data_IF_207321973779
#
_entry.id   IF_207321973779
#
_cell.length_a   1.000
_cell.length_b   1.000
_cell.length_c   1.000
_cell.angle_alpha   90.00
_cell.angle_beta   90.00
_cell.angle_gamma   90.00
#
_symmetry.space_group_name_H-M   'P 1'
#
loop_
_entity.id
_entity.type
_entity.pdbx_description
1 polymer ?
#
# COMPACT_ATOMS: atom_id res chain seq x y z
N UNK A 1 12.65 18.18 -11.24
CA UNK A 1 11.56 17.11 -10.65
C UNK A 1 10.42 18.20 -9.76
N UNK A 2 9.24 18.03 -9.67
CA UNK A 2 8.66 19.20 -9.56
C UNK A 2 7.41 18.04 -7.89
N UNK A 3 7.65 17.80 -6.67
CA UNK A 3 7.40 16.43 -6.30
C UNK A 3 6.18 17.81 -5.41
N UNK A 4 6.11 19.28 -5.17
CA UNK A 4 5.68 19.97 -4.99
C UNK A 4 4.32 19.76 -5.97
N UNK A 5 4.34 20.11 -7.52
CA UNK A 5 3.21 19.71 -7.66
C UNK A 5 2.87 18.30 -7.93
N UNK A 6 3.25 17.27 -7.84
CA UNK A 6 2.93 15.96 -7.16
C UNK A 6 1.85 16.11 -6.02
N UNK A 7 2.36 16.35 -5.17
CA UNK A 7 1.26 16.61 -4.17
C UNK A 7 0.21 17.62 -4.50
N UNK A 8 0.61 18.87 -5.02
CA UNK A 8 -0.49 19.28 -5.15
C UNK A 8 -1.93 19.18 -5.81
N UNK A 9 -1.49 18.15 -7.27
CA UNK A 9 -2.32 17.69 -7.99
C UNK A 9 -3.32 16.47 -7.37
N UNK A 10 -2.37 15.56 -6.30
CA UNK A 10 -2.84 14.62 -6.04
C UNK A 10 -4.16 15.42 -5.07
N UNK A 11 -3.87 16.46 -4.30
CA UNK A 11 -4.60 16.77 -3.65
C UNK A 11 -5.81 17.34 -3.75
N UNK A 12 -5.62 17.81 -5.10
CA UNK A 12 -6.75 18.57 -5.81
C UNK A 12 -7.63 17.39 -6.51
N UNK A 13 -6.98 16.31 -6.89
CA UNK A 13 -7.61 14.64 -7.27
C UNK A 13 -8.31 14.55 -5.70
N UNK A 14 -8.28 14.86 -4.74
CA UNK A 14 -8.86 14.11 -3.87
C UNK A 14 -10.33 14.61 -3.38
N UNK A 15 -10.08 15.85 -4.06
CA UNK A 15 -11.39 16.39 -4.00
C UNK A 15 -12.59 16.88 -5.28
N UNK A 16 -11.81 15.80 -6.11
CA UNK A 16 -12.64 15.04 -7.20
C UNK A 16 -14.48 14.46 -6.54
N UNK A 17 -15.17 14.57 -7.46
CA UNK A 17 -16.23 13.44 -7.11
C UNK A 17 -16.32 11.91 -6.77
N UNK A 18 -15.19 11.30 -7.07
CA UNK A 18 -14.84 9.91 -6.69
C UNK A 18 -14.66 9.89 -4.83
N UNK A 19 -14.13 10.84 -4.79
CA UNK A 19 -14.10 10.67 -2.91
C UNK A 19 -15.39 12.02 -2.14
N UNK A 20 -15.99 12.30 -3.07
CA UNK A 20 -17.70 12.76 -2.47
C UNK A 20 -17.95 12.23 -1.14
N UNK A 21 -18.45 12.49 -0.49
CA UNK A 21 -19.69 11.84 0.36
C UNK A 21 -20.30 10.74 -0.36
N UNK A 22 -20.89 11.07 -1.61
CA UNK A 22 -22.01 10.31 -1.69
C UNK A 22 -21.46 9.48 -2.72
N UNK A 23 -20.39 9.21 -3.19
CA UNK A 23 -19.07 8.33 -3.65
C UNK A 23 -18.85 7.61 -3.15
N UNK A 24 -17.90 7.82 -1.79
CA UNK A 24 -17.60 7.10 -0.06
C UNK A 24 -18.13 6.20 -0.06
N UNK A 25 -19.41 6.94 0.18
CA UNK A 25 -20.69 5.79 1.23
C UNK A 25 -21.77 5.23 0.08
N UNK A 26 -20.98 5.25 -0.83
CA UNK A 26 -22.38 4.67 -1.95
C UNK A 26 -22.11 3.29 -1.61
N UNK A 27 -23.16 2.28 -1.69
CA UNK A 27 -23.21 0.27 -2.55
C UNK A 27 -22.15 0.45 -3.95
N UNK A 28 -20.95 -0.11 -3.08
CA UNK A 28 -20.05 -0.70 -4.40
C UNK A 28 -19.83 -2.39 -5.04
N UNK A 29 -19.65 -2.53 -5.88
CA UNK A 29 -19.45 -3.45 -6.73
C UNK A 29 -19.14 -4.44 -6.38
N UNK A 30 -18.18 -4.53 -5.57
CA UNK A 30 -17.21 -5.33 -5.04
C UNK A 30 -16.97 -5.34 -3.15
N UNK A 31 -16.94 -6.32 -2.61
CA UNK A 31 -17.38 -6.34 -1.13
C UNK A 31 -16.04 -6.22 -0.34
N UNK A 32 -15.56 -5.17 -0.59
CA UNK A 32 -14.23 -4.46 0.43
C UNK A 32 -14.38 -3.53 1.82
N UNK A 33 -15.40 -3.89 3.15
CA UNK A 33 -15.99 -2.73 3.76
C UNK A 33 -14.77 -2.60 4.29
N UNK A 34 -14.82 -1.09 4.10
CA UNK A 34 -14.04 -0.20 4.92
C UNK A 34 -13.03 0.25 4.48
N UNK A 35 -12.68 -0.71 3.11
CA UNK A 35 -10.89 -0.33 2.47
C UNK A 35 -10.90 1.13 1.73
N UNK A 36 -12.45 1.45 1.24
CA UNK A 36 -11.96 2.81 0.63
C UNK A 36 -12.31 3.59 1.39
N UNK A 37 -13.19 3.81 2.67
CA UNK A 37 -13.59 4.61 3.66
C UNK A 37 -12.46 4.71 4.34
N UNK A 38 -11.71 3.72 4.99
CA UNK A 38 -10.18 4.04 5.12
C UNK A 38 -9.48 4.79 4.72
N UNK A 39 -8.83 4.27 3.12
CA UNK A 39 -7.69 5.10 2.57
C UNK A 39 -8.34 6.38 2.27
N UNK A 40 -9.25 6.65 2.14
CA UNK A 40 -9.57 8.17 1.93
C UNK A 40 -9.61 8.90 3.09
N UNK A 41 -10.27 8.65 4.47
CA UNK A 41 -9.89 8.72 5.44
C UNK A 41 -8.04 9.10 5.80
N UNK A 42 -7.68 8.22 5.64
CA UNK A 42 -5.86 8.53 6.02
C UNK A 42 -5.25 9.35 4.92
N UNK A 43 -5.40 9.27 3.26
CA UNK A 43 -5.27 10.13 2.53
C UNK A 43 -5.44 11.71 2.76
N UNK A 44 -6.87 11.89 2.49
CA UNK A 44 -7.22 13.59 3.65
C UNK A 44 -6.27 13.94 4.83
N UNK A 45 -5.93 13.29 5.66
CA UNK A 45 -4.89 13.27 6.96
C UNK A 45 -4.12 13.20 6.70
N UNK A 46 -3.35 12.75 5.69
CA UNK A 46 -1.48 12.72 4.78
C UNK A 46 -1.32 13.98 4.44
N UNK A 47 -2.55 14.36 3.46
CA UNK A 47 -2.58 16.02 3.01
C UNK A 47 -2.85 16.83 4.13
N UNK A 48 -3.49 17.33 4.65
CA UNK A 48 -3.04 17.78 5.85
C UNK A 48 -1.98 18.03 6.93
N UNK A 49 -1.33 16.97 7.13
CA UNK A 49 -0.18 16.77 7.44
C UNK A 49 1.02 17.47 6.86
N UNK A 50 0.89 17.68 5.53
CA UNK A 50 1.55 18.06 4.58
C UNK A 50 1.49 19.57 4.03
N UNK A 51 -0.06 20.10 4.28
CA UNK A 51 -0.42 21.66 3.92
C UNK A 51 -1.35 22.18 5.12
N UNK A 52 -1.33 21.28 6.09
CA UNK A 52 -2.87 21.87 7.00
C UNK A 52 -3.99 22.10 6.41
N UNK A 53 -4.65 21.24 5.23
CA UNK A 53 -5.43 21.80 4.42
C UNK A 53 -6.28 20.49 4.73
N UNK A 54 -7.47 20.26 5.44
CA UNK A 54 -8.42 19.62 4.34
C UNK A 54 -9.56 19.19 3.76
N UNK A 55 -9.70 18.67 2.75
CA UNK A 55 -10.79 18.35 2.03
C UNK A 55 -12.25 18.95 2.90
N UNK A 56 -13.09 20.15 1.83
CA UNK A 56 -14.19 20.61 2.69
C UNK A 56 -15.20 19.68 3.51
N UNK A 57 -14.95 18.57 2.71
CA UNK A 57 -16.39 17.41 3.37
C UNK A 57 -16.15 16.57 4.66
N UNK A 58 -14.55 16.96 4.78
CA UNK A 58 -13.55 15.91 5.87
C UNK A 58 -14.32 15.47 7.18
N UNK A 59 -15.11 16.78 7.98
CA UNK A 59 -15.91 16.78 9.15
C UNK A 59 -17.07 15.92 9.03
N UNK A 60 -17.93 16.29 7.82
CA UNK A 60 -19.45 15.26 7.59
C UNK A 60 -18.88 14.14 7.35
N UNK A 61 -17.84 13.33 6.71
CA UNK A 61 -17.53 12.24 6.45
C UNK A 61 -17.41 11.71 8.06
N UNK A 62 -16.62 12.46 8.87
CA UNK A 62 -16.54 11.72 10.27
C UNK A 62 -17.74 11.83 10.81
N UNK A 63 -18.98 13.02 10.83
CA UNK A 63 -19.84 12.74 11.16
C UNK A 63 -21.06 11.98 11.12
N UNK A 64 -20.84 11.26 9.38
CA UNK A 64 -21.80 10.43 9.06
C UNK A 64 -21.14 8.70 9.21
N UNK A 65 -19.61 8.58 9.34
CA UNK A 65 -19.68 7.17 10.03
C UNK A 65 -20.53 6.46 11.47
N UNK A 66 -21.14 6.73 11.85
CA UNK A 66 -22.23 6.12 12.68
C UNK A 66 -23.84 5.25 11.82
N UNK A 67 -23.20 5.96 11.08
CA UNK A 67 -24.60 6.03 9.92
C UNK A 67 -24.78 5.00 9.21
N UNK A 68 -23.51 5.07 8.50
CA UNK A 68 -23.06 4.23 7.47
C UNK A 68 -21.97 2.74 8.25
N UNK A 69 -21.93 2.97 9.25
CA UNK A 69 -21.05 1.72 9.53
C UNK A 69 -22.34 0.71 10.20
N UNK A 70 -22.07 -0.44 11.10
CA UNK A 70 -23.16 -1.29 11.79
C UNK A 70 -23.02 -0.64 13.05
N UNK A 71 -24.01 -1.25 13.83
CA UNK A 71 -23.89 -1.32 15.67
C UNK A 71 -22.52 -1.20 16.27
N UNK A 72 -21.83 -1.84 15.75
CA UNK A 72 -20.13 -2.02 15.95
C UNK A 72 -19.44 -1.03 15.69
N UNK A 73 -19.81 -0.35 14.91
CA UNK A 73 -18.79 1.06 14.66
C UNK A 73 -18.27 0.51 13.13
N UNK A 74 -18.41 -0.67 12.67
CA UNK A 74 -17.44 -0.86 11.58
C UNK A 74 -18.36 -1.64 10.08
N UNK A 75 -17.66 -1.84 9.23
CA UNK A 75 -18.26 -1.70 7.92
C UNK A 75 -18.40 -2.57 7.20
N UNK A 76 -19.64 -3.10 6.88
CA UNK A 76 -20.18 -4.58 6.31
C UNK A 76 -20.84 -5.78 7.30
N UNK A 77 -20.82 -6.93 7.32
CA UNK A 77 -21.46 -7.60 8.36
C UNK A 77 -21.07 -7.80 9.65
N UNK A 78 -21.83 -8.09 10.68
CA UNK A 78 -20.84 -8.11 12.11
C UNK A 78 -20.65 -9.49 11.92
N UNK A 79 -19.22 -9.41 12.57
CA UNK A 79 -18.88 -10.82 13.01
C UNK A 79 -19.76 -11.38 13.46
N UNK A 80 -20.12 -12.98 13.66
CA UNK A 80 -20.79 -14.09 14.36
C UNK A 80 -20.04 -15.27 14.46
N UNK A 81 -19.45 -15.29 14.51
CA UNK A 81 -18.19 -16.60 15.01
C UNK A 81 -18.55 -17.84 13.87
N UNK A 82 -19.03 -17.37 12.50
CA UNK A 82 -19.37 -18.61 11.85
C UNK A 82 -18.49 -18.17 10.67
N UNK A 83 -18.31 -16.98 9.47
CA UNK A 83 -17.29 -16.52 8.59
C UNK A 83 -16.21 -15.61 9.22
N UNK A 84 -15.16 -15.63 8.89
CA UNK A 84 -13.88 -14.74 8.71
C UNK A 84 -14.09 -14.28 7.47
N UNK A 85 -14.24 -13.11 7.07
CA UNK A 85 -14.14 -12.27 5.54
C UNK A 85 -12.75 -11.62 5.59
N UNK A 86 -11.90 -12.37 4.48
CA UNK A 86 -10.16 -11.57 4.09
C UNK A 86 -10.34 -10.07 3.82
N UNK A 87 -11.83 -10.23 2.97
CA UNK A 87 -11.95 -8.16 2.12
C UNK A 87 -11.93 -8.09 3.62
N UNK A 88 -13.11 -8.10 4.14
CA UNK A 88 -13.39 -7.01 5.72
C UNK A 88 -12.26 -6.86 6.26
N UNK A 89 -11.75 -7.71 6.35
CA UNK A 89 -10.18 -7.67 7.54
C UNK A 89 -9.59 -6.92 6.80
N UNK A 90 -8.85 -7.23 5.68
CA UNK A 90 -7.89 -6.00 5.09
C UNK A 90 -8.63 -4.55 4.95
N UNK A 91 -9.97 -4.69 4.40
CA UNK A 91 -10.56 -3.10 4.62
C UNK A 91 -10.41 -2.63 5.97
N UNK A 92 -10.63 -3.18 6.94
CA UNK A 92 -10.44 -2.13 8.45
C UNK A 92 -9.57 -2.04 9.06
N UNK A 93 -7.59 -2.82 7.98
CA UNK A 93 -6.79 -2.25 8.85
C UNK A 93 -6.89 -0.59 8.14
N UNK A 94 -7.26 -0.58 6.92
CA UNK A 94 -7.07 1.11 6.16
C UNK A 94 -8.08 1.81 7.26
N UNK A 95 -9.29 1.50 7.48
CA UNK A 95 -10.17 2.38 8.70
C UNK A 95 -9.64 2.39 9.88
N UNK A 96 -8.79 1.39 10.54
CA UNK A 96 -8.30 1.66 11.62
C UNK A 96 -7.29 2.93 11.90
N UNK A 97 -6.14 2.14 10.79
CA UNK A 97 -5.38 3.53 10.79
C UNK A 97 -5.86 4.32 10.29
N UNK A 98 -6.64 4.87 9.59
CA UNK A 98 -7.50 6.28 8.94
C UNK A 98 -8.28 6.80 10.47
N UNK A 99 -8.29 6.15 11.51
CA UNK A 99 -9.13 6.17 12.97
C UNK A 99 -8.01 6.71 13.79
N UNK A 100 -7.32 5.82 14.12
CA UNK A 100 -5.85 6.66 14.75
C UNK A 100 -5.47 7.59 14.15
N UNK A 101 -5.11 7.60 13.05
CA UNK A 101 -4.18 9.23 12.44
C UNK A 101 -5.42 10.25 13.17
N UNK A 102 -6.98 10.07 12.37
CA UNK A 102 -7.73 11.21 12.94
C UNK A 102 -7.50 11.98 14.54
N UNK A 103 -7.15 10.42 15.24
CA UNK A 103 -6.93 11.04 16.42
C UNK A 103 -5.26 11.92 17.28
N UNK A 104 -4.90 10.86 16.11
CA UNK A 104 -3.38 11.68 16.67
C UNK A 104 -3.29 13.22 16.00
N UNK A 105 -3.66 13.30 14.71
CA UNK A 105 -3.45 14.27 14.08
C UNK A 105 -4.76 15.71 14.43
N UNK A 106 -5.85 15.29 14.38
CA UNK A 106 -6.98 16.34 15.29
C UNK A 106 -7.61 16.55 16.30
N UNK A 107 -7.07 15.19 16.87
CA UNK A 107 -7.62 14.60 18.30
C UNK A 107 -9.20 14.90 18.69
N UNK A 108 -9.48 14.40 18.00
CA UNK A 108 -10.38 13.67 17.53
C UNK A 108 -11.49 11.87 18.47
N UNK A 109 -11.53 12.23 19.30
CA UNK A 109 -12.07 11.36 20.94
C UNK A 109 -12.83 10.31 19.74
N UNK A 110 -13.64 10.82 19.10
CA UNK A 110 -14.49 9.50 18.71
C UNK A 110 -13.99 8.35 17.92
N UNK A 111 -12.81 9.10 17.07
CA UNK A 111 -11.94 8.06 15.89
C UNK A 111 -11.57 6.59 16.90
N UNK A 112 -10.97 7.66 18.41
CA UNK A 112 -10.17 6.62 19.27
C UNK A 112 -11.44 5.42 19.59
N UNK A 113 -12.97 6.02 19.73
CA UNK A 113 -13.76 5.12 20.00
C UNK A 113 -13.98 4.20 19.34
N UNK A 114 -14.31 4.33 18.00
CA UNK A 114 -14.60 3.62 17.06
C UNK A 114 -13.79 2.93 16.74
N UNK A 115 -11.93 2.94 16.67
CA UNK A 115 -10.94 2.02 16.65
C UNK A 115 -10.99 0.88 17.73
N UNK A 116 -11.21 1.62 18.84
CA UNK A 116 -11.38 0.35 19.88
C UNK A 116 -12.65 -0.51 19.52
N UNK A 117 -13.97 -0.32 19.49
CA UNK A 117 -15.06 -1.04 18.24
C UNK A 117 -14.49 -2.01 17.63
N UNK A 118 -14.08 -1.68 16.47
CA UNK A 118 -13.97 -2.19 15.67
C UNK A 118 -12.36 -3.49 15.84
N UNK A 119 -11.15 -2.98 17.22
CA UNK A 119 -10.65 -3.82 17.57
C UNK A 119 -11.44 -4.88 18.31
N UNK A 120 -12.36 -4.60 19.09
CA UNK A 120 -12.73 -5.57 20.24
C UNK A 120 -14.23 -6.27 19.32
N UNK A 121 -14.67 -5.99 18.28
CA UNK A 121 -15.66 -7.06 17.85
C UNK A 121 -15.65 -7.22 16.55
N UNK A 122 -13.99 -7.29 15.83
CA UNK A 122 -13.76 -7.49 14.39
C UNK A 122 -12.62 -8.09 14.74
N UNK A 123 -11.74 -7.86 15.15
CA UNK A 123 -10.29 -8.69 15.34
C UNK A 123 -9.67 -9.07 16.14
N UNK A 124 -10.43 -8.81 17.69
CA UNK A 124 -10.11 -9.53 18.75
C UNK A 124 -10.84 -11.33 18.59
N UNK A 125 -11.60 -11.27 18.08
CA UNK A 125 -12.47 -12.03 18.19
C UNK A 125 -11.83 -13.40 16.75
N UNK A 126 -11.46 -12.75 16.08
CA UNK A 126 -10.92 -13.75 15.08
C UNK A 126 -9.40 -14.57 15.58
N UNK A 127 -9.06 -14.32 16.18
CA UNK A 127 -7.23 -14.86 17.14
C UNK A 127 -7.41 -16.26 16.60
N UNK A 128 -8.40 -16.86 16.93
CA UNK A 128 -8.22 -18.06 16.87
C UNK A 128 -8.40 -19.06 15.72
N UNK A 129 -8.91 -18.50 14.35
CA UNK A 129 -9.37 -18.23 13.41
C UNK A 129 -7.53 -18.63 12.42
N UNK A 130 -6.61 -17.96 13.13
CA UNK A 130 -5.18 -18.01 12.21
C UNK A 130 -4.59 -19.10 12.33
N UNK A 131 -5.47 -19.93 13.14
CA UNK A 131 -4.56 -21.60 13.71
C UNK A 131 -5.00 -22.77 12.56
N UNK A 132 -6.72 -22.27 11.70
CA UNK A 132 -6.90 -22.68 10.81
C UNK A 132 -7.18 -21.80 9.15
N UNK A 133 -6.41 -20.97 9.48
CA UNK A 133 -6.30 -19.98 8.55
C UNK A 133 -5.71 -20.79 6.85
N UNK A 134 -6.65 -21.30 5.51
CA UNK A 134 -6.08 -22.22 4.77
C UNK A 134 -5.00 -21.70 3.27
N UNK A 135 -4.05 -22.52 4.17
CA UNK A 135 -2.67 -22.31 3.49
C UNK A 135 -2.72 -24.17 2.71
N UNK A 136 -3.19 -24.57 2.19
CA UNK A 136 -3.22 -25.40 1.20
C UNK A 136 -3.98 -25.58 -0.25
N UNK A 137 -3.80 -26.76 -0.66
CA UNK A 137 -4.61 -26.83 -1.73
C UNK A 137 -5.84 -26.89 -1.86
N UNK A 138 -6.47 -26.51 -1.22
CA UNK A 138 -7.65 -26.33 -1.10
C UNK A 138 -8.48 -24.69 -1.69
N UNK A 139 -7.21 -24.00 -1.25
CA UNK A 139 -7.11 -22.74 -1.88
C UNK A 139 -6.99 -22.21 -3.14
N UNK A 140 -8.14 -22.07 -4.00
CA UNK A 140 -7.78 -21.27 -5.11
C UNK A 140 -7.25 -20.10 -5.25
N UNK A 141 -6.13 -19.89 -6.48
CA UNK A 141 -5.52 -18.49 -6.54
C UNK A 141 -6.32 -17.95 -7.71
N UNK A 142 -6.76 -16.54 -7.82
CA UNK A 142 -7.35 -16.07 -8.56
C UNK A 142 -6.64 -15.34 -9.45
N UNK A 143 -7.42 -15.37 -10.77
CA UNK A 143 -6.22 -14.30 -11.63
C UNK A 143 -6.65 -13.20 -11.75
N UNK A 144 -7.46 -12.62 -10.66
CA UNK A 144 -8.31 -11.29 -10.80
C UNK A 144 -8.07 -10.57 -9.59
N UNK A 145 -7.58 -9.78 -9.53
CA UNK A 145 -7.72 -9.12 -8.11
C UNK A 145 -8.80 -9.09 -7.73
N UNK A 146 -9.45 -8.96 -6.17
CA UNK A 146 -10.99 -8.26 -5.68
C UNK A 146 -12.02 -9.11 -5.66
N UNK A 147 -11.94 -10.45 -6.47
CA UNK A 147 -13.15 -11.09 -6.32
C UNK A 147 -12.52 -12.25 -5.10
N UNK A 148 -13.83 -12.92 -4.69
CA UNK A 148 -14.30 -13.78 -3.91
C UNK A 148 -14.20 -15.33 -4.75
N UNK A 149 -13.23 -16.01 -3.55
CA UNK A 149 -12.94 -17.50 -4.47
C UNK A 149 -13.83 -18.20 -4.45
N UNK A 150 -14.31 -18.36 -2.73
CA UNK A 150 -15.01 -19.42 -2.37
C UNK A 150 -14.72 -19.31 -1.06
N UNK A 151 -15.32 -19.96 0.23
CA UNK A 151 -15.36 -20.42 1.03
C UNK A 151 -14.56 -21.68 1.84
N UNK A 152 -13.72 -21.65 2.73
CA UNK A 152 -12.71 -22.78 3.50
C UNK A 152 -12.67 -22.84 4.38
N UNK A 153 -13.10 -23.84 5.51
CA UNK A 153 -12.72 -23.48 6.86
C UNK A 153 -13.50 -22.37 7.80
N UNK A 154 -14.66 -22.06 7.09
CA UNK A 154 -14.95 -20.58 7.97
C UNK A 154 -14.51 -18.97 7.16
N UNK A 155 -13.22 -19.32 6.87
CA UNK A 155 -12.30 -18.06 5.81
C UNK A 155 -13.25 -17.89 4.58
N UNK A 156 -14.09 -16.86 4.54
CA UNK A 156 -14.27 -16.01 3.00
C UNK A 156 -13.13 -15.68 2.60
N UNK A 157 -12.83 -16.60 1.29
CA UNK A 157 -11.61 -16.10 0.80
C UNK A 157 -11.57 -15.40 -0.64
N UNK A 158 -10.38 -14.06 -0.72
CA UNK A 158 -10.28 -13.23 -1.35
C UNK A 158 -9.02 -14.39 -2.30
N UNK A 159 -9.21 -13.65 -3.65
CA UNK A 159 -8.61 -13.88 -4.98
C UNK A 159 -7.05 -13.34 -4.55
N UNK A 160 -7.26 -12.08 -3.86
CA UNK A 160 -5.79 -11.65 -2.90
C UNK A 160 -5.25 -12.06 -1.92
N UNK A 161 -4.89 -13.40 -2.38
CA UNK A 161 -4.06 -14.01 -0.96
C UNK A 161 -3.27 -13.30 -0.11
N UNK A 162 -3.78 -13.38 0.86
CA UNK A 162 -2.63 -12.82 2.04
C UNK A 162 -3.28 -11.47 2.38
N UNK A 163 -4.49 -11.04 2.44
CA UNK A 163 -5.13 -9.79 2.21
C UNK A 163 -5.53 -9.79 3.74
N UNK A 164 -6.02 -11.03 4.61
CA UNK A 164 -6.10 -10.89 5.95
C UNK A 164 -4.72 -10.34 6.54
N UNK A 165 -3.49 -10.78 6.42
CA UNK A 165 -2.57 -10.22 7.17
C UNK A 165 -2.30 -8.72 7.04
N UNK A 166 -3.12 -8.07 6.50
CA UNK A 166 -2.54 -6.63 6.05
C UNK A 166 -3.22 -5.66 7.00
N UNK A 167 -4.02 -6.64 8.77
CA UNK A 167 -4.46 -6.35 9.44
C UNK A 167 -3.31 -5.88 10.70
N UNK A 168 -2.43 -6.41 10.37
CA UNK A 168 -0.87 -6.41 11.70
C UNK A 168 -0.77 -4.84 11.23
N UNK A 169 -0.72 -4.34 9.96
CA UNK A 169 -0.17 -2.70 10.13
C UNK A 169 -1.32 -2.16 10.63
N UNK A 170 -2.54 -2.25 10.54
CA UNK A 170 -3.19 -1.30 11.92
C UNK A 170 -3.62 -1.58 13.09
N UNK A 171 -3.31 -2.94 13.36
CA UNK A 171 -3.24 -3.83 14.54
C UNK A 171 -2.11 -3.58 15.53
N UNK A 172 -1.16 -3.35 14.90
CA UNK A 172 0.48 -2.78 15.90
C UNK A 172 0.50 -1.07 15.47
N UNK A 173 -0.43 -0.22 15.03
CA UNK A 173 -0.49 0.93 15.65
C UNK A 173 -1.38 1.19 16.59
N UNK A 174 -2.12 0.54 16.54
CA UNK A 174 -3.40 0.50 17.79
C UNK A 174 -3.02 0.19 19.29
N UNK A 175 -1.70 -1.12 18.75
CA UNK A 175 -0.91 -2.03 19.93
C UNK A 175 -0.25 -0.30 20.65
N UNK A 176 0.42 0.35 19.64
CA UNK A 176 1.83 1.44 20.65
C UNK A 176 0.45 2.54 20.78
N UNK A 177 -0.19 2.59 20.54
CA UNK A 177 -1.65 3.85 21.16
C UNK A 177 -2.36 3.55 22.55
N UNK A 178 -2.16 1.92 22.32
CA UNK A 178 -2.95 1.58 23.70
C UNK A 178 -1.96 0.72 24.84
N UNK A 179 -1.38 0.05 23.98
CA UNK A 179 -0.33 -1.02 24.95
C UNK A 179 -1.70 -2.10 25.66
N UNK A 180 -2.60 -2.61 24.86
CA UNK A 180 -3.34 -3.54 25.32
C UNK A 180 -2.77 -5.16 24.50
N UNK A 181 -2.38 -5.87 25.89
CA UNK A 181 -1.85 -7.06 25.79
C UNK A 181 -2.54 -8.08 24.69
N UNK A 182 -4.18 -7.53 24.94
CA UNK A 182 -4.71 -9.12 23.95
C UNK A 182 -4.85 -8.57 22.60
N UNK A 183 -4.36 -7.50 21.75
CA UNK A 183 -3.98 -7.06 20.36
C UNK A 183 -2.50 -7.87 20.45
N UNK A 184 -1.64 -7.39 20.95
CA UNK A 184 -0.42 -7.94 21.21
C UNK A 184 -0.14 -9.57 20.80
N UNK A 185 -1.37 -10.35 21.83
CA UNK A 185 -1.49 -11.57 21.75
C UNK A 185 -1.92 -12.43 20.41
N UNK A 186 -3.09 -11.46 19.77
CA UNK A 186 -3.34 -11.61 18.49
C UNK A 186 -2.39 -11.26 17.05
N UNK A 187 -2.29 -10.61 17.47
CA UNK A 187 -0.31 -9.88 16.58
C UNK A 187 0.57 -10.65 16.60
N UNK A 188 1.06 -11.96 17.32
CA UNK A 188 1.93 -13.05 17.18
C UNK A 188 1.29 -13.95 16.54
N UNK A 189 0.01 -14.20 16.51
CA UNK A 189 -0.64 -15.41 16.26
C UNK A 189 -0.52 -15.26 14.56
N UNK A 190 -1.00 -14.32 14.31
CA UNK A 190 -1.07 -13.45 12.68
C UNK A 190 -0.06 -13.45 12.13
N UNK A 191 1.54 -13.28 12.83
CA UNK A 191 2.73 -13.23 12.29
C UNK A 191 3.23 -14.56 12.00
N UNK A 192 3.15 -15.80 13.30
CA UNK A 192 3.10 -17.01 13.44
C UNK A 192 2.80 -17.45 12.17
N UNK A 193 1.18 -16.97 11.71
CA UNK A 193 0.69 -17.97 10.56
C UNK A 193 0.90 -17.09 9.21
N UNK A 194 1.60 -15.64 9.11
CA UNK A 194 2.16 -14.99 7.84
C UNK A 194 3.79 -15.69 7.53
N UNK A 195 4.80 -15.93 8.79
CA UNK A 195 5.45 -16.88 8.61
C UNK A 195 5.70 -18.36 8.08
N UNK A 196 4.53 -18.76 8.40
CA UNK A 196 4.56 -20.24 7.86
C UNK A 196 4.08 -20.20 6.45
N UNK A 197 3.84 -19.28 5.23
CA UNK A 197 3.16 -18.81 4.18
C UNK A 197 4.33 -19.35 3.34
N UNK A 198 3.94 -19.55 2.09
CA UNK A 198 5.14 -20.05 0.86
C UNK A 198 4.88 -18.81 0.42
N UNK A 199 5.51 -17.45 -0.24
CA UNK A 199 5.03 -16.69 -0.39
C UNK A 199 4.81 -16.60 -2.12
N UNK A 200 5.25 -17.67 -2.48
CA UNK A 200 5.49 -17.96 -3.87
C UNK A 200 4.39 -19.13 -4.26
N UNK A 201 4.71 -20.09 -3.73
CA UNK A 201 3.85 -21.19 -3.58
C UNK A 201 2.30 -21.08 -3.37
N UNK A 202 1.87 -19.66 -2.83
CA UNK A 202 0.51 -19.05 -2.75
C UNK A 202 0.37 -18.37 -3.59
N UNK A 203 0.92 -18.03 -4.42
CA UNK A 203 1.13 -16.33 -5.16
C UNK A 203 0.41 -15.74 -3.99
N UNK A 204 1.02 -15.33 -3.15
CA UNK A 204 0.53 -14.19 -2.43
C UNK A 204 0.57 -12.60 -2.99
N UNK A 205 -0.02 -12.13 -2.82
CA UNK A 205 -0.36 -10.29 -3.37
C UNK A 205 1.00 -10.16 -2.75
N UNK A 206 1.93 -9.02 -3.93
CA UNK A 206 3.04 -8.25 -2.76
C UNK A 206 2.74 -7.27 -2.23
N UNK A 207 1.42 -6.67 -2.44
CA UNK A 207 1.06 -5.18 -1.74
C UNK A 207 0.57 -5.93 -0.04
N UNK A 208 -0.42 -6.50 -0.16
CA UNK A 208 -0.31 -7.69 1.32
C UNK A 208 0.57 -7.79 2.03
N UNK A 209 1.59 -8.72 1.44
CA UNK A 209 2.96 -8.77 1.87
C UNK A 209 3.56 -7.82 2.68
N UNK A 210 3.48 -6.71 1.90
CA UNK A 210 4.75 -5.62 2.23
C UNK A 210 3.62 -4.77 3.24
N UNK A 211 2.51 -4.67 3.53
CA UNK A 211 1.64 -4.20 4.35
C UNK A 211 1.96 -4.78 5.64
N UNK A 212 1.79 -5.98 6.01
CA UNK A 212 1.77 -6.84 6.62
C UNK A 212 3.62 -6.61 6.93
N UNK A 213 4.22 -6.29 6.83
CA UNK A 213 5.93 -6.36 6.47
C UNK A 213 5.93 -4.98 7.40
N UNK A 214 5.32 -3.78 6.75
CA UNK A 214 4.80 -2.55 7.76
C UNK A 214 4.44 -2.43 9.12
N UNK A 215 3.36 -3.33 9.70
CA UNK A 215 3.04 -3.34 10.70
C UNK A 215 3.86 -4.33 11.77
N UNK A 216 4.74 -5.04 11.03
CA UNK A 216 5.78 -5.74 11.84
C UNK A 216 6.56 -4.52 12.06
N UNK A 217 7.15 -4.09 11.06
CA UNK A 217 7.95 -2.90 11.49
C UNK A 217 7.71 -2.30 12.41
N UNK A 218 6.65 -1.43 12.45
CA UNK A 218 5.48 -1.10 13.42
C UNK A 218 6.06 -1.69 15.01
N UNK A 219 6.02 -2.88 14.81
CA UNK A 219 5.46 -3.58 15.88
C UNK A 219 7.13 -3.60 16.76
N UNK A 220 8.02 -3.84 16.18
CA UNK A 220 9.92 -3.21 16.49
C UNK A 220 9.62 -1.96 16.57
N UNK A 221 9.46 -0.59 16.32
CA UNK A 221 9.10 0.69 16.91
C UNK A 221 8.79 0.55 18.15
N UNK A 222 7.48 -0.47 18.66
CA UNK A 222 7.13 -0.13 19.73
C UNK A 222 7.31 -0.86 20.72
N UNK A 223 8.30 -2.70 20.48
CA UNK A 223 8.60 -2.96 21.88
C UNK A 223 10.25 -3.07 21.67
N UNK A 224 10.96 -2.66 20.88
CA UNK A 224 12.53 -2.94 20.66
C UNK A 224 12.62 -4.15 20.54
N UNK A 225 11.81 -5.16 20.27
CA UNK A 225 12.79 -7.02 20.37
C UNK A 225 12.70 -6.88 18.80
N UNK A 226 14.24 -7.49 18.44
CA UNK A 226 14.90 -7.67 17.03
C UNK A 226 14.35 -8.78 16.76
N UNK A 227 13.92 -9.47 16.90
CA UNK A 227 13.34 -10.87 15.96
C UNK A 227 12.33 -10.21 15.22
N UNK A 228 11.16 -8.93 15.47
CA UNK A 228 10.46 -8.69 14.44
C UNK A 228 11.25 -7.47 12.99
N UNK A 229 12.73 -6.91 13.74
CA UNK A 229 13.54 -6.48 12.32
C UNK A 229 13.79 -7.29 11.92
N UNK A 230 14.18 -8.43 12.49
CA UNK A 230 14.61 -9.36 11.61
C UNK A 230 13.93 -10.29 10.30
N UNK A 231 12.80 -10.10 11.02
CA UNK A 231 11.33 -10.88 10.32
C UNK A 231 11.78 -9.75 9.22
N UNK A 232 11.74 -8.41 9.02
CA UNK A 232 11.20 -7.56 7.82
C UNK A 232 12.09 -7.30 7.14
N UNK A 233 13.70 -7.74 7.47
CA UNK A 233 14.87 -7.65 7.00
C UNK A 233 14.84 -8.85 5.80
N UNK A 234 14.54 -10.03 6.31
CA UNK A 234 14.74 -11.29 5.58
C UNK A 234 13.23 -11.27 4.66
N UNK A 235 12.01 -11.29 5.04
CA UNK A 235 11.15 -10.89 3.65
C UNK A 235 11.02 -9.98 2.67
N UNK A 236 11.48 -8.63 3.24
CA UNK A 236 12.12 -8.03 2.35
C UNK A 236 12.90 -7.97 1.66
N UNK A 237 14.58 -8.39 1.46
CA UNK A 237 15.14 -9.15 0.88
C UNK A 237 14.66 -9.88 -0.36
N UNK A 238 13.80 -11.20 0.38
CA UNK A 238 12.77 -11.90 -0.26
C UNK A 238 12.37 -11.11 -1.41
N UNK A 239 11.30 -9.96 -1.01
CA UNK A 239 10.83 -9.57 -2.44
C UNK A 239 11.35 -8.58 -3.32
N UNK A 240 13.04 -8.42 -2.60
CA UNK A 240 13.56 -7.32 -3.79
C UNK A 240 13.83 -7.61 -4.79
N UNK A 241 14.12 -9.47 -4.55
CA UNK A 241 14.38 -10.67 -5.46
C UNK A 241 13.08 -11.32 -5.90
N UNK A 242 11.93 -11.18 -5.62
CA UNK A 242 10.96 -12.28 -5.73
C UNK A 242 9.83 -11.40 -6.20
N UNK A 243 9.73 -10.30 -6.17
CA UNK A 243 8.41 -9.03 -6.06
C UNK A 243 8.38 -8.35 -6.53
N UNK A 244 9.67 -7.72 -6.77
CA UNK A 244 10.08 -6.32 -7.21
C UNK A 244 10.59 -6.43 -8.54
N UNK A 245 9.68 -5.32 -9.96
CA UNK A 245 10.49 -5.34 -11.10
C UNK A 245 11.77 -4.33 -11.12
N UNK A 246 11.98 -4.53 -12.70
CA UNK A 246 13.10 -3.93 -12.86
C UNK A 246 13.30 -2.68 -12.97
N UNK A 247 11.61 -2.25 -12.98
CA UNK A 247 11.93 -0.80 -12.67
C UNK A 247 11.35 -0.03 -11.07
N UNK A 248 12.18 -0.96 -10.30
CA UNK A 248 11.50 -0.71 -9.01
C UNK A 248 9.95 -0.30 -8.08
N UNK A 249 9.40 -1.27 -9.18
CA UNK A 249 7.99 -1.54 -9.01
C UNK A 249 7.80 -2.71 -8.57
N UNK A 250 6.39 -3.38 -8.00
CA UNK A 250 6.17 -4.69 -7.92
C UNK A 250 5.45 -5.45 -8.92
N UNK A 251 5.61 -6.60 -8.83
CA UNK A 251 4.37 -7.57 -9.67
C UNK A 251 3.67 -7.67 -8.79
N UNK A 252 2.37 -8.03 -8.97
CA UNK A 252 0.84 -7.60 -8.33
C UNK A 252 0.87 -9.01 -7.40
N UNK A 253 1.47 -10.23 -7.74
CA UNK A 253 1.76 -11.45 -6.98
C UNK A 253 3.29 -12.37 -7.08
N UNK A 254 3.65 -12.77 -6.11
CA UNK A 254 4.65 -13.17 -6.19
C UNK A 254 4.40 -14.94 -7.18
N UNK A 255 6.01 -15.21 -7.90
CA UNK A 255 6.04 -15.92 -8.60
C UNK A 255 4.97 -15.81 -10.14
N UNK A 256 4.76 -14.25 -10.32
CA UNK A 256 3.82 -14.25 -11.59
C UNK A 256 4.14 -13.14 -12.31
N UNK A 257 5.12 -12.56 -13.08
CA UNK A 257 6.17 -11.85 -13.84
C UNK A 257 4.93 -11.49 -14.85
N UNK A 258 4.17 -11.97 -14.81
CA UNK A 258 2.90 -11.91 -16.21
C UNK A 258 1.65 -11.06 -15.64
N UNK A 259 1.84 -9.99 -14.69
CA UNK A 259 1.08 -9.92 -14.24
C UNK A 259 1.39 -8.05 -14.40
N UNK A 260 0.60 -6.85 -13.33
CA UNK A 260 0.61 -5.31 -13.70
C UNK A 260 1.26 -5.02 -12.35
N UNK A 261 1.77 -3.83 -11.83
CA UNK A 261 2.73 -3.15 -11.28
C UNK A 261 1.56 -2.71 -10.37
N UNK A 262 1.41 -2.69 -8.84
CA UNK A 262 0.17 -1.84 -8.15
C UNK A 262 1.02 -0.51 -7.25
N UNK A 263 0.51 0.56 -7.43
CA UNK A 263 0.97 1.54 -6.90
C UNK A 263 1.15 1.64 -5.28
N UNK A 264 0.00 1.00 -4.57
CA UNK A 264 -0.12 0.37 -3.25
C UNK A 264 0.88 -0.07 -2.57
N UNK A 265 1.29 -1.29 -3.50
CA UNK A 265 2.59 -1.89 -3.21
C UNK A 265 3.92 -1.16 -3.25
N UNK A 266 3.76 -0.19 -4.52
CA UNK A 266 4.99 0.82 -4.73
C UNK A 266 5.03 1.56 -3.87
N UNK A 267 4.05 2.38 -2.58
CA UNK A 267 4.44 2.85 -1.86
C UNK A 267 4.59 2.12 -0.66
N UNK A 268 4.42 0.99 -0.37
CA UNK A 268 4.42 0.64 1.00
C UNK A 268 5.88 -0.32 1.31
N UNK A 269 6.85 -0.84 -0.56
CA UNK A 269 8.26 -1.00 -0.51
C UNK A 269 8.79 0.37 -0.27
N UNK A 270 8.16 1.73 -0.79
CA UNK A 270 9.16 2.86 -0.39
C UNK A 270 9.37 3.64 0.67
N UNK A 271 8.39 2.60 1.52
CA UNK A 271 8.06 2.92 3.29
C UNK A 271 9.12 1.82 3.93
N UNK A 272 8.68 1.12 3.48
CA UNK A 272 10.24 0.12 4.24
C UNK A 272 11.09 0.89 4.05
N UNK A 273 11.68 0.58 2.77
CA UNK A 273 12.78 0.98 2.37
C UNK A 273 13.53 2.36 3.48
N UNK A 274 12.50 3.15 3.55
CA UNK A 274 13.00 4.45 4.72
C UNK A 274 13.15 4.34 5.81
N UNK A 275 11.99 3.73 6.34
CA UNK A 275 12.19 2.98 7.47
C UNK A 275 13.59 1.75 7.81
N UNK A 276 13.51 0.57 7.45
CA UNK A 276 14.84 0.36 7.13
C UNK A 276 16.00 0.84 7.41
N UNK A 277 16.26 2.19 6.09
CA UNK A 277 17.32 3.09 6.55
C UNK A 277 17.47 3.33 7.88
N UNK A 278 16.20 3.80 8.46
CA UNK A 278 16.03 4.72 9.29
C UNK A 278 16.69 3.87 11.07
N UNK A 279 16.33 2.34 10.64
CA UNK A 279 16.71 1.76 11.91
C UNK A 279 17.49 0.77 11.89
N UNK A 280 18.32 0.76 10.40
CA UNK A 280 19.87 -0.22 10.01
C UNK A 280 20.82 0.88 10.08
N UNK A 281 20.69 2.00 9.54
CA UNK A 281 21.80 2.84 8.72
C UNK A 281 22.62 2.36 7.81
N UNK A 282 21.75 1.78 7.46
CA UNK A 282 22.60 0.95 5.96
C UNK A 282 22.44 1.44 4.36
N UNK A 283 23.25 2.28 4.05
CA UNK A 283 22.99 3.03 2.54
C UNK A 283 22.29 2.19 1.74
N UNK A 284 22.17 1.26 1.48
CA UNK A 284 21.38 0.35 0.27
C UNK A 284 20.12 0.61 0.14
N UNK A 285 19.37 0.80 1.71
CA UNK A 285 18.24 1.13 2.14
C UNK A 285 17.80 2.32 1.70
N UNK A 286 18.42 3.56 1.75
CA UNK A 286 18.60 4.44 1.26
C UNK A 286 18.43 4.72 -0.23
N UNK A 287 19.67 4.05 -1.11
CA UNK A 287 19.31 4.24 -2.27
C UNK A 287 18.69 3.31 -2.82
N UNK A 288 17.65 1.98 -2.10
CA UNK A 288 16.62 1.33 -2.84
C UNK A 288 15.27 2.49 -2.62
N UNK A 289 15.32 3.28 -1.16
CA UNK A 289 14.09 4.14 -1.27
C UNK A 289 14.08 5.21 -2.47
N UNK A 290 15.82 5.84 -2.76
CA UNK A 290 15.53 6.72 -4.13
C UNK A 290 15.26 6.29 -5.60
N UNK A 291 15.89 4.61 -5.63
CA UNK A 291 15.26 4.16 -6.78
C UNK A 291 13.76 3.94 -6.89
N UNK A 292 13.02 3.46 -6.02
CA UNK A 292 11.27 3.17 -5.93
C UNK A 292 11.25 4.49 -5.82
N UNK A 293 11.38 5.69 -5.39
CA UNK A 293 10.97 6.66 -5.84
C UNK A 293 10.77 7.90 -6.97
N UNK A 294 12.49 7.41 -7.32
CA UNK A 294 12.39 8.34 -9.13
C UNK A 294 11.76 7.31 -9.89
N UNK A 295 11.77 5.72 -10.30
CA UNK A 295 11.70 5.28 -10.97
C UNK A 295 10.39 4.30 -11.11
N UNK A 296 9.61 4.09 -9.80
CA UNK A 296 8.42 3.03 -9.68
C UNK A 296 7.54 4.45 -9.15
N UNK A 297 7.56 5.02 -8.43
CA UNK A 297 6.17 5.61 -7.25
C UNK A 297 6.13 6.90 -7.89
N UNK A 298 6.88 7.76 -8.34
CA UNK A 298 6.46 9.07 -9.40
C UNK A 298 5.93 8.61 -10.77
N UNK A 299 6.18 7.52 -11.43
CA UNK A 299 6.06 7.34 -12.47
C UNK A 299 3.96 6.70 -12.55
N UNK A 300 4.11 6.12 -11.61
CA UNK A 300 2.57 6.06 -10.99
C UNK A 300 1.94 7.07 -10.94
N UNK A 301 1.86 8.08 -10.99
CA UNK A 301 1.08 9.45 -11.10
C UNK A 301 0.04 9.91 -12.40
N UNK A 302 -1.07 9.77 -12.71
CA UNK A 302 -1.78 10.14 -13.64
C UNK A 302 -1.20 11.87 -13.94
N UNK A 303 -2.31 12.13 -14.87
CA UNK A 303 -2.27 13.75 -15.05
C UNK A 303 -3.58 14.42 -14.10
N UNK A 304 -4.51 13.79 -14.22
CA UNK A 304 -5.39 14.08 -13.07
C UNK A 304 -4.99 14.47 -11.57
N UNK A 305 -3.60 13.96 -11.73
CA UNK A 305 -2.89 13.79 -10.05
C UNK A 305 -3.64 12.55 -9.29
N UNK A 306 -4.39 11.66 -9.98
CA UNK A 306 -4.37 10.03 -9.62
C UNK A 306 -3.11 9.52 -9.82
N UNK A 307 -3.44 7.76 -9.63
CA UNK A 307 -2.25 7.17 -8.93
C UNK A 307 -2.62 5.42 -9.93
N UNK A 308 -2.46 4.97 -10.67
CA UNK A 308 -2.58 3.57 -10.96
C UNK A 308 -1.60 2.99 -11.64
N UNK A 309 -1.92 1.51 -12.09
CA UNK A 309 -1.20 0.55 -12.35
C UNK A 309 -0.10 0.79 -13.78
N UNK A 310 1.18 -0.20 -13.88
CA UNK A 310 1.99 -0.28 -14.84
C UNK A 310 2.19 -1.38 -15.70
N UNK A 311 2.32 -2.03 -16.76
CA UNK A 311 3.00 -2.56 -17.15
C UNK A 311 4.20 -3.38 -16.43
N UNK A 312 4.23 -4.45 -16.24
CA UNK A 312 5.60 -5.17 -15.44
C UNK A 312 6.81 -5.14 -16.40
N UNK A 313 8.15 -4.79 -15.81
CA UNK A 313 9.67 -4.55 -17.03
C UNK A 313 9.96 -5.54 -16.46
N UNK A 314 10.51 -6.75 -16.95
CA UNK A 314 11.24 -8.02 -16.79
C UNK A 314 12.37 -8.32 -17.72
N UNK A 315 13.21 -8.90 -17.71
CA UNK A 315 14.10 -8.83 -18.68
C UNK A 315 13.98 -10.03 -20.00
N UNK A 316 12.87 -11.02 -19.15
CA UNK A 316 11.79 -11.83 -20.29
C UNK A 316 11.09 -11.16 -20.79
N UNK A 317 10.34 -10.23 -20.63
CA UNK A 317 8.98 -9.87 -21.41
C UNK A 317 9.29 -8.47 -22.02
N UNK A 318 10.15 -7.98 -22.55
CA UNK A 318 10.85 -6.64 -22.70
C UNK A 318 11.01 -5.84 -22.47
N UNK A 319 11.44 -4.52 -22.96
CA UNK A 319 11.75 -3.34 -22.65
C UNK A 319 10.89 -2.29 -22.62
N UNK A 320 9.38 -2.41 -22.79
CA UNK A 320 8.69 -1.48 -23.35
C UNK A 320 7.73 -1.29 -21.74
N UNK A 321 7.67 -0.18 -21.27
CA UNK A 321 7.09 0.09 -20.14
C UNK A 321 5.66 0.77 -20.51
N UNK A 322 4.22 0.10 -20.25
CA UNK A 322 3.47 0.90 -20.52
C UNK A 322 2.40 1.58 -19.12
N UNK A 323 2.07 2.97 -19.28
CA UNK A 323 1.09 3.08 -18.10
C UNK A 323 -0.17 2.97 -18.34
N UNK A 324 -0.94 2.54 -17.54
CA UNK A 324 -2.13 1.83 -18.01
C UNK A 324 -3.56 3.22 -17.13
N UNK A 325 -4.33 2.42 -16.70
CA UNK A 325 -5.60 3.38 -16.22
C UNK A 325 -5.11 3.75 -14.83
N UNK A 326 -6.14 4.95 -13.93
CA UNK A 326 -6.15 5.28 -12.48
C UNK A 326 -7.09 4.35 -12.10
N UNK A 327 -6.07 4.45 -10.80
CA UNK A 327 -7.55 3.43 -9.79
C UNK A 327 -7.66 4.09 -8.73
N UNK A 328 -8.56 5.14 -8.92
CA UNK A 328 -9.21 5.42 -7.99
C UNK A 328 -9.66 5.24 -6.51
N UNK A 329 -10.26 3.75 -6.42
CA UNK A 329 -10.62 3.23 -5.62
C UNK A 329 -9.74 2.68 -4.46
N UNK A 330 -7.93 2.77 -5.26
CA UNK A 330 -7.07 2.46 -3.58
C UNK A 330 -6.00 3.33 -3.79
N UNK A 331 -4.93 3.28 -5.67
CA UNK A 331 -4.00 3.53 -5.35
C UNK A 331 -3.43 5.18 -5.59
N UNK A 332 -4.52 5.80 -6.11
CA UNK A 332 -4.91 7.41 -5.71
C UNK A 332 -4.69 8.20 -4.50
N UNK A 333 -5.39 7.02 -3.56
CA UNK A 333 -5.30 7.60 -2.32
C UNK A 333 -4.37 7.05 -1.25
N UNK A 334 -3.60 6.18 -1.57
CA UNK A 334 -2.45 5.30 -1.13
C UNK A 334 -1.58 6.20 -1.93
N UNK A 335 -0.96 6.62 -3.12
CA UNK A 335 0.00 7.58 -3.14
C UNK A 335 -0.29 8.80 -2.35
N UNK A 336 -0.76 9.42 -1.98
CA UNK A 336 -1.50 10.52 -0.49
C UNK A 336 -0.21 10.53 0.24
N UNK A 337 0.20 8.90 0.49
CA UNK A 337 1.11 8.50 1.81
C UNK A 337 2.48 8.07 1.28
N UNK A 338 2.55 8.15 0.41
CA UNK A 338 4.21 7.96 -0.51
C UNK A 338 4.29 9.63 -0.78
N UNK A 339 3.49 10.24 -0.97
CA UNK A 339 4.23 12.01 -0.96
C UNK A 339 4.14 12.20 0.17
N UNK A 340 3.18 12.19 1.41
CA UNK A 340 3.54 11.99 2.67
C UNK A 340 5.19 12.18 3.15
N UNK A 341 5.64 10.68 3.05
CA UNK A 341 6.52 10.25 3.41
C UNK A 341 7.92 10.48 2.38
N UNK A 342 7.65 11.08 1.04
CA UNK A 342 8.13 11.73 0.57
C UNK A 342 9.21 13.07 1.06
N UNK A 343 7.63 13.77 1.64
CA UNK A 343 7.59 15.19 2.35
C UNK A 343 8.80 15.22 3.63
N UNK A 344 8.19 14.16 4.25
CA UNK A 344 8.83 14.08 5.67
C UNK A 344 10.66 13.98 4.91
N UNK A 345 10.90 13.20 4.04
CA UNK A 345 12.66 12.85 3.92
C UNK A 345 13.11 13.48 2.75
N UNK A 346 12.70 14.25 2.47
CA UNK A 346 12.76 15.66 0.77
C UNK A 346 14.75 15.44 0.82
N UNK A 347 14.85 15.83 1.90
CA UNK A 347 16.39 15.81 1.94
C UNK A 347 17.41 14.85 1.31
N UNK A 348 16.47 13.76 1.46
CA UNK A 348 17.31 12.21 0.75
C UNK A 348 17.17 12.32 -0.71
N UNK A 349 16.40 12.89 -1.65
CA UNK A 349 15.68 12.88 -2.95
C UNK A 349 16.24 13.99 -3.70
N UNK A 350 17.12 14.78 -3.32
CA UNK A 350 17.97 15.96 -4.19
C UNK A 350 18.30 15.30 -5.20
N UNK A 351 18.45 15.01 -6.49
CA UNK A 351 19.11 14.44 -7.59
C UNK A 351 19.71 15.42 -8.37
N UNK A 352 20.92 14.89 -8.70
CA UNK A 352 21.84 15.69 -9.25
C UNK A 352 22.61 15.52 -10.68
N UNK A 353 21.82 16.02 -11.76
CA UNK A 353 21.96 15.96 -13.73
C UNK A 353 23.42 15.69 -13.81
N UNK A 354 24.30 16.22 -12.97
CA UNK A 354 26.11 16.36 -13.22
C UNK A 354 26.44 14.86 -12.46
N UNK A 355 25.78 13.97 -12.04
CA UNK A 355 26.30 12.70 -11.74
C UNK A 355 26.97 11.82 -12.77
N UNK A 356 28.12 11.24 -12.85
CA UNK A 356 27.98 10.13 -13.63
C UNK A 356 26.98 9.28 -14.07
N UNK A 357 26.80 8.72 -14.74
CA UNK A 357 25.84 7.45 -15.71
C UNK A 357 26.17 6.08 -15.63
N UNK A 358 26.01 5.37 -14.64
CA UNK A 358 26.46 3.99 -14.39
C UNK A 358 24.94 3.38 -15.65
N UNK A 359 25.94 2.39 -16.01
CA UNK A 359 25.17 1.28 -16.61
C UNK A 359 25.08 0.02 -15.93
N UNK A 360 23.96 -0.92 -15.34
CA UNK A 360 24.18 -1.85 -14.54
C UNK A 360 24.16 -3.26 -15.66
N UNK A 361 24.20 -4.36 -14.51
CA UNK A 361 23.78 -5.55 -15.14
C UNK A 361 23.27 -5.79 -16.41
N UNK A 362 22.10 -5.29 -15.97
CA UNK A 362 20.70 -5.42 -16.97
C UNK A 362 20.82 -4.53 -17.76
N UNK A 363 21.98 -3.60 -17.93
CA UNK A 363 21.66 -2.90 -19.13
C UNK A 363 20.89 -1.25 -18.88
N UNK A 364 20.51 -1.24 -17.98
CA UNK A 364 19.84 -0.40 -17.16
C UNK A 364 20.78 1.12 -17.22
N UNK A 365 20.20 2.04 -17.32
CA UNK A 365 21.50 3.41 -17.13
C UNK A 365 20.66 4.05 -15.87
N UNK A 366 21.57 4.61 -15.11
CA UNK A 366 21.19 5.17 -14.15
C UNK A 366 22.27 6.74 -13.84
N UNK A 367 21.31 8.08 -13.77
CA UNK A 367 22.32 9.23 -13.02
C UNK A 367 21.94 8.94 -11.84
N UNK A 368 23.00 9.03 -10.95
CA UNK A 368 22.66 9.73 -9.69
C UNK A 368 20.87 8.92 -8.98
N UNK A 369 20.99 7.32 -9.35
CA UNK A 369 19.58 6.64 -9.13
C UNK A 369 18.36 7.01 -9.61
N UNK A 370 18.20 7.72 -10.51
CA UNK A 370 17.15 8.14 -11.73
C UNK A 370 17.50 7.31 -12.84
N UNK A 371 16.82 6.38 -13.46
CA UNK A 371 16.87 5.50 -14.78
C UNK A 371 16.52 6.65 -16.16
N UNK A 372 16.99 6.30 -16.68
CA UNK A 372 17.15 6.69 -18.24
C UNK A 372 16.42 6.00 -18.93
N UNK A 373 15.50 6.71 -19.68
CA UNK A 373 14.59 6.18 -21.06
C UNK A 373 14.41 6.35 -22.04
N UNK A 374 14.49 6.25 -22.75
CA UNK A 374 13.98 6.80 -24.17
C UNK A 374 12.55 6.44 -24.63
N UNK A 375 12.22 7.67 -24.96
CA UNK A 375 10.90 8.73 -25.03
C UNK A 375 11.30 9.41 -26.25
N UNK A 376 10.27 8.88 -27.45
CA UNK A 376 10.40 10.00 -28.98
C UNK A 376 11.83 9.99 -29.38
N UNK A 377 12.76 9.04 -28.94
CA UNK A 377 14.43 8.77 -30.07
C UNK A 377 15.26 9.76 -28.94
N UNK A 378 14.96 10.50 -27.62
CA UNK A 378 15.66 11.06 -26.93
C UNK A 378 15.95 10.35 -25.78
N UNK A 379 16.74 10.21 -24.67
CA UNK A 379 17.26 9.53 -23.74
C UNK A 379 16.61 10.87 -22.39
N UNK A 380 15.80 10.08 -22.10
CA UNK A 380 15.53 11.04 -20.65
C UNK A 380 15.53 10.71 -19.08
N UNK A 381 15.42 11.43 -18.61
CA UNK A 381 15.37 10.68 -16.62
C UNK A 381 13.81 10.10 -16.90
N UNK A 382 13.34 9.26 -16.24
CA UNK A 382 11.89 8.56 -16.49
C UNK A 382 10.92 9.50 -16.03
N UNK A 383 11.33 10.06 -14.56
CA UNK A 383 10.59 11.17 -13.66
C UNK A 383 10.57 12.56 -15.20
N UNK A 384 10.89 12.79 -15.71
CA UNK A 384 10.31 13.68 -16.87
C UNK A 384 9.14 13.09 -17.63
N UNK A 385 9.01 11.94 -17.31
CA UNK A 385 7.96 11.78 -18.60
C UNK A 385 6.21 11.61 -17.72
N UNK A 386 6.39 12.17 -16.63
CA UNK A 386 5.33 12.50 -15.48
C UNK A 386 4.64 13.77 -15.99
N UNK A 387 2.94 13.52 -16.58
CA UNK A 387 2.17 14.63 -16.74
C UNK A 387 2.54 14.59 -18.08
N UNK A 388 2.86 13.77 -18.67
CA UNK A 388 3.04 14.09 -20.68
C UNK A 388 1.37 13.47 -20.46
N UNK A 389 0.61 14.00 -21.81
CA UNK A 389 -0.30 13.22 -22.28
C UNK A 389 -0.69 12.16 -22.69
N UNK A 390 -1.35 11.56 -22.75
CA UNK A 390 -1.59 9.88 -22.93
C UNK A 390 -1.52 9.76 -24.03
N UNK A 391 -1.46 9.19 -25.07
CA UNK A 391 -1.66 8.65 -26.32
C UNK A 391 -3.26 8.58 -26.04
N UNK A 392 -3.82 8.52 -27.67
CA UNK A 392 -5.69 7.89 -27.37
C UNK A 392 -6.19 6.83 -26.57
N UNK A 393 -5.45 5.75 -26.80
CA UNK A 393 -6.29 4.87 -25.52
C UNK A 393 -5.20 5.26 -24.17
N UNK A 394 -4.71 6.77 -24.03
CA UNK A 394 -4.77 6.99 -22.46
C UNK A 394 -3.26 5.83 -21.88
N UNK A 395 -2.19 5.86 -22.58
CA UNK A 395 -1.08 4.81 -22.70
C UNK A 395 -0.15 6.43 -22.73
N UNK A 396 0.79 6.19 -21.82
CA UNK A 396 2.40 6.59 -22.17
C UNK A 396 3.32 5.37 -22.11
N UNK A 397 4.00 5.19 -23.02
CA UNK A 397 5.10 4.53 -23.79
C UNK A 397 6.76 4.92 -23.40
N UNK A 398 7.21 3.76 -22.92
CA UNK A 398 8.97 3.87 -22.88
C UNK A 398 9.61 2.83 -23.04
N UNK A 399 10.89 2.81 -23.39
CA UNK A 399 11.98 2.04 -23.52
C UNK A 399 12.92 2.19 -22.25
N UNK A 400 12.85 1.30 -21.92
CA UNK A 400 13.89 0.97 -20.69
C UNK A 400 15.34 0.89 -20.94
N UNK A 401 15.99 -0.28 -21.86
CA UNK A 401 17.01 -0.56 -22.25
C UNK A 401 17.22 -0.14 -23.69
N UNK A 402 18.57 -0.09 -23.95
CA UNK A 402 18.93 0.33 -25.15
C UNK A 402 20.45 -0.65 -25.23
#
# INVERSE_FOLDING_TARGET
MNAKRNIELNFKRLNDEPYSLQYLFRPKEYDWPGDWEGRALLAFLHHYEINHELVPHFYDFLNMLPEKTNRDLYFGKLFDGKVADEQQLSGHNWYLRGLIQAYNSLSYDKARDYAKSVVENLYLPIKDWYFHYPLDGRREVGDVSGSITGTVDGWKLSSDVGCAFMCVDGLARYFDMTHDIRVFELLEVIIDCFMKTDLVKYKLQTHTTLTCLRGILWLYRTTRDKKYLEIVIEKFAFYEENGMTMTYENFNWFGRKDTWTEPCAVVDSFILALQLYHFTKLEKYKTLARRIWFNGLQFCQRENGGAGPNSCVTKEQGVLKVSMYEAPFCCTMRYAEGLYEYYRHESHFTFNPNAETVKDEYGRMFTDDVMLVKFKGETVPIFSCNGIPRNEAGKLELYIFH
#
